data_IF_087034059492
#
_entry.id   IF_087034059492
#
_cell.length_a   1.000
_cell.length_b   1.000
_cell.length_c   1.000
_cell.angle_alpha   90.00
_cell.angle_beta   90.00
_cell.angle_gamma   90.00
#
_symmetry.space_group_name_H-M   'P 1'
#
loop_
_entity.id
_entity.type
_entity.pdbx_description
1 polymer ?
#
# COMPACT_ATOMS: atom_id res chain seq x y z
N UNK A 1 48.29 -61.58 -110.17
CA UNK A 1 47.29 -60.71 -111.19
C UNK A 1 46.71 -59.68 -110.56
N UNK A 2 46.26 -58.65 -110.78
CA UNK A 2 45.72 -57.01 -109.75
C UNK A 2 44.64 -57.61 -109.33
N UNK A 3 44.30 -58.42 -110.32
CA UNK A 3 41.97 -59.51 -110.05
C UNK A 3 42.63 -59.87 -108.05
N UNK A 4 43.91 -60.58 -107.93
CA UNK A 4 43.47 -61.27 -106.65
C UNK A 4 44.17 -60.41 -105.47
N UNK A 5 44.55 -58.85 -105.54
CA UNK A 5 45.02 -57.74 -104.77
C UNK A 5 43.91 -57.30 -104.93
N UNK A 6 42.51 -56.96 -105.70
CA UNK A 6 41.43 -56.32 -105.45
C UNK A 6 40.34 -57.13 -104.34
N UNK A 7 40.24 -58.36 -105.07
CA UNK A 7 39.57 -59.58 -103.69
C UNK A 7 40.35 -59.16 -102.51
N UNK A 8 41.61 -59.63 -102.41
CA UNK A 8 42.16 -59.09 -100.81
C UNK A 8 41.54 -57.71 -100.19
N UNK A 9 41.55 -56.76 -100.99
CA UNK A 9 41.44 -55.11 -100.74
C UNK A 9 39.77 -55.34 -100.07
N UNK A 10 39.04 -55.95 -101.07
CA UNK A 10 37.53 -56.18 -100.82
C UNK A 10 37.61 -56.77 -99.16
N UNK A 11 37.52 -58.02 -99.23
CA UNK A 11 37.82 -59.10 -98.64
C UNK A 11 38.09 -58.15 -96.87
N UNK A 12 38.99 -57.46 -96.85
CA UNK A 12 39.83 -57.00 -95.97
C UNK A 12 38.12 -55.64 -95.63
N UNK A 13 37.85 -54.89 -96.54
CA UNK A 13 36.83 -54.10 -96.28
C UNK A 13 35.24 -54.12 -95.53
N UNK A 14 35.40 -55.89 -96.51
CA UNK A 14 34.07 -56.45 -96.13
C UNK A 14 34.66 -56.94 -94.40
N UNK A 15 35.39 -57.07 -93.91
CA UNK A 15 35.58 -57.81 -92.69
C UNK A 15 35.57 -56.39 -91.91
N UNK A 16 36.08 -55.50 -91.95
CA UNK A 16 36.22 -54.00 -91.52
C UNK A 16 34.38 -54.04 -91.11
N UNK A 17 33.49 -54.11 -92.07
CA UNK A 17 32.24 -53.29 -92.12
C UNK A 17 31.47 -54.20 -91.53
N UNK A 18 31.75 -55.82 -91.50
CA UNK A 18 31.09 -56.67 -90.60
C UNK A 18 31.24 -56.87 -88.96
N UNK A 19 32.82 -56.10 -88.76
CA UNK A 19 33.07 -55.44 -87.22
C UNK A 19 32.46 -54.46 -86.92
N UNK A 20 31.99 -53.48 -87.92
CA UNK A 20 31.62 -52.34 -87.38
C UNK A 20 29.78 -52.55 -87.40
N UNK A 21 28.77 -53.37 -87.93
CA UNK A 21 27.86 -53.66 -88.22
C UNK A 21 27.86 -54.77 -86.79
N UNK A 22 28.89 -55.53 -86.47
CA UNK A 22 28.45 -56.38 -85.20
C UNK A 22 28.51 -55.49 -83.66
N UNK A 23 29.58 -54.12 -84.28
CA UNK A 23 29.08 -53.36 -82.95
C UNK A 23 28.46 -52.42 -82.93
N UNK A 24 27.75 -52.01 -84.11
CA UNK A 24 26.48 -51.15 -83.98
C UNK A 24 25.29 -52.26 -83.55
N UNK A 25 25.59 -53.78 -83.68
CA UNK A 25 24.55 -54.47 -83.60
C UNK A 25 24.08 -54.82 -82.47
N UNK A 26 24.78 -54.26 -81.33
CA UNK A 26 25.23 -54.36 -79.41
C UNK A 26 23.67 -53.75 -79.11
N UNK A 27 22.95 -54.16 -78.64
CA UNK A 27 21.44 -54.23 -77.77
C UNK A 27 21.95 -52.36 -76.87
N UNK A 28 22.72 -52.49 -76.51
CA UNK A 28 22.81 -51.36 -75.99
C UNK A 28 22.93 -49.95 -76.89
N UNK A 29 23.45 -50.20 -78.13
CA UNK A 29 23.75 -48.85 -78.61
C UNK A 29 22.35 -48.80 -80.08
N UNK A 30 21.46 -49.84 -80.02
CA UNK A 30 20.47 -49.50 -80.68
C UNK A 30 18.86 -48.66 -80.12
N UNK A 31 19.07 -48.60 -78.30
CA UNK A 31 18.25 -47.84 -78.06
C UNK A 31 18.51 -46.78 -78.10
N UNK A 32 20.01 -46.16 -78.24
CA UNK A 32 20.68 -44.72 -78.44
C UNK A 32 19.94 -44.01 -79.57
N UNK A 33 19.84 -42.63 -79.78
CA UNK A 33 18.83 -42.19 -80.43
C UNK A 33 20.16 -41.74 -81.23
N UNK A 34 19.55 -41.88 -82.88
CA UNK A 34 20.36 -41.64 -83.92
C UNK A 34 20.65 -40.34 -84.42
N UNK A 35 20.32 -39.61 -83.52
CA UNK A 35 21.00 -38.14 -83.51
C UNK A 35 21.69 -37.70 -82.05
N UNK A 36 22.99 -36.91 -82.53
CA UNK A 36 23.30 -36.76 -81.58
C UNK A 36 22.72 -36.18 -80.32
N UNK A 37 22.75 -36.49 -78.97
CA UNK A 37 22.44 -35.82 -77.72
C UNK A 37 22.93 -34.21 -77.51
N UNK A 38 22.38 -33.55 -77.17
CA UNK A 38 22.73 -32.13 -76.70
C UNK A 38 23.18 -31.89 -75.63
N UNK A 39 24.09 -32.13 -75.10
CA UNK A 39 24.83 -32.26 -74.08
C UNK A 39 24.88 -31.24 -73.92
N UNK A 40 25.46 -29.82 -74.58
CA UNK A 40 26.25 -28.58 -74.01
C UNK A 40 24.23 -28.01 -73.37
N UNK A 41 23.74 -28.41 -74.11
CA UNK A 41 22.20 -27.42 -73.90
C UNK A 41 21.84 -28.24 -72.56
N UNK A 42 21.78 -29.45 -72.05
CA UNK A 42 21.59 -29.90 -70.86
C UNK A 42 22.66 -29.85 -69.80
N UNK A 43 23.52 -29.07 -70.33
CA UNK A 43 24.68 -29.00 -68.71
C UNK A 43 24.44 -27.64 -68.70
N UNK A 44 24.09 -27.05 -69.50
CA UNK A 44 23.21 -25.27 -69.32
C UNK A 44 22.17 -25.38 -68.33
N UNK A 45 21.25 -26.27 -68.97
CA UNK A 45 20.16 -26.11 -68.35
C UNK A 45 20.67 -26.79 -66.74
N UNK A 46 20.83 -27.67 -66.81
CA UNK A 46 21.69 -28.12 -65.38
C UNK A 46 22.07 -27.00 -64.55
N UNK A 47 22.76 -26.43 -65.15
CA UNK A 47 23.61 -24.98 -64.42
C UNK A 47 22.81 -24.23 -63.88
N UNK A 48 22.00 -23.82 -65.00
CA UNK A 48 20.94 -22.73 -64.69
C UNK A 48 20.02 -23.14 -63.31
N UNK A 49 19.88 -24.35 -63.63
CA UNK A 49 18.71 -24.80 -62.50
C UNK A 49 19.85 -24.94 -61.04
N UNK A 50 20.55 -25.20 -60.75
CA UNK A 50 21.44 -25.47 -59.72
C UNK A 50 21.67 -24.07 -59.06
N UNK A 51 22.09 -22.92 -59.78
CA UNK A 51 21.96 -21.43 -59.66
C UNK A 51 20.92 -21.01 -59.28
N UNK A 52 19.57 -21.15 -60.10
CA UNK A 52 18.31 -20.71 -59.18
C UNK A 52 17.85 -21.49 -57.68
N UNK A 53 18.70 -22.78 -58.04
CA UNK A 53 18.18 -23.41 -56.10
C UNK A 53 19.03 -22.87 -55.50
N UNK A 54 20.23 -22.83 -55.16
CA UNK A 54 21.24 -22.06 -54.63
C UNK A 54 20.42 -20.72 -54.32
N UNK A 55 20.20 -20.18 -55.08
CA UNK A 55 19.54 -18.43 -54.82
C UNK A 55 18.28 -18.60 -53.78
N UNK A 56 17.59 -19.50 -54.67
CA UNK A 56 16.61 -19.86 -53.47
C UNK A 56 16.61 -20.49 -51.83
N UNK A 57 18.05 -21.38 -52.16
CA UNK A 57 18.13 -21.84 -50.76
C UNK A 57 18.73 -20.54 -49.21
N UNK A 58 19.59 -19.85 -50.57
CA UNK A 58 20.34 -18.59 -49.76
C UNK A 58 19.34 -17.98 -49.07
N UNK A 59 17.95 -17.66 -50.32
CA UNK A 59 16.95 -16.76 -49.39
C UNK A 59 16.16 -17.52 -48.61
N UNK A 60 16.06 -18.19 -48.35
CA UNK A 60 15.12 -18.92 -47.68
C UNK A 60 15.68 -19.26 -46.07
N UNK A 61 17.35 -19.67 -46.01
CA UNK A 61 18.52 -19.74 -45.11
C UNK A 61 17.93 -18.25 -44.73
N UNK A 62 18.15 -16.74 -45.11
CA UNK A 62 17.90 -15.50 -44.41
C UNK A 62 16.46 -15.51 -43.83
N UNK A 63 15.50 -15.68 -44.39
CA UNK A 63 13.73 -15.95 -44.08
C UNK A 63 13.83 -16.97 -42.82
N UNK A 64 14.31 -18.05 -42.45
CA UNK A 64 14.24 -18.59 -41.30
C UNK A 64 14.91 -17.99 -40.36
N UNK A 65 16.26 -17.55 -40.55
CA UNK A 65 17.33 -16.73 -39.75
C UNK A 65 16.24 -15.65 -38.66
N UNK A 66 15.55 -14.92 -40.00
CA UNK A 66 14.96 -13.59 -39.58
C UNK A 66 13.46 -14.37 -39.04
N UNK A 67 12.65 -15.37 -38.88
CA UNK A 67 11.92 -15.73 -38.73
C UNK A 67 11.94 -16.24 -37.03
N UNK A 68 13.34 -17.23 -37.10
CA UNK A 68 13.58 -17.65 -35.61
C UNK A 68 14.06 -16.11 -34.59
N UNK A 69 14.79 -15.19 -35.05
CA UNK A 69 15.03 -13.84 -34.50
C UNK A 69 13.93 -13.40 -34.08
N UNK A 70 13.00 -12.86 -34.77
CA UNK A 70 11.42 -12.84 -34.61
C UNK A 70 10.96 -13.27 -33.54
N UNK A 71 10.94 -14.48 -33.56
CA UNK A 71 10.15 -15.31 -32.63
C UNK A 71 10.99 -15.46 -31.24
N UNK A 72 12.07 -15.40 -31.49
CA UNK A 72 12.77 -14.64 -29.58
C UNK A 72 12.66 -13.46 -29.25
N UNK A 73 12.67 -12.50 -30.11
CA UNK A 73 12.24 -11.17 -29.63
C UNK A 73 10.63 -11.06 -29.18
N UNK A 74 9.87 -11.81 -30.09
CA UNK A 74 8.40 -11.52 -29.10
C UNK A 74 8.40 -12.48 -27.91
N UNK A 75 8.90 -13.70 -28.24
CA UNK A 75 9.03 -14.10 -26.22
C UNK A 75 9.67 -13.37 -25.73
N UNK A 76 10.25 -12.13 -25.64
CA UNK A 76 11.45 -11.65 -24.77
C UNK A 76 10.51 -10.62 -24.11
N UNK A 77 9.84 -9.95 -25.66
CA UNK A 77 9.05 -9.09 -25.50
C UNK A 77 7.72 -9.17 -24.19
N UNK A 78 7.11 -10.26 -24.43
CA UNK A 78 5.87 -10.88 -23.87
C UNK A 78 6.14 -11.66 -22.47
N UNK A 79 7.47 -11.37 -21.67
CA UNK A 79 8.09 -11.99 -20.66
C UNK A 79 8.57 -10.54 -20.04
N UNK A 80 8.84 -9.28 -20.95
CA UNK A 80 9.16 -8.35 -20.34
C UNK A 80 7.82 -7.34 -20.00
N UNK A 81 6.38 -7.54 -20.59
CA UNK A 81 5.28 -7.14 -20.64
C UNK A 81 5.03 -7.87 -19.21
N UNK A 82 4.75 -9.22 -18.80
CA UNK A 82 4.23 -9.81 -17.78
C UNK A 82 4.95 -9.21 -16.94
N UNK A 83 6.46 -8.76 -16.81
CA UNK A 83 6.85 -8.32 -15.55
C UNK A 83 6.68 -7.06 -15.33
N UNK A 84 6.32 -6.11 -15.88
CA UNK A 84 6.07 -4.71 -16.24
C UNK A 84 4.46 -4.57 -15.62
N UNK A 85 3.79 -5.77 -16.27
CA UNK A 85 2.21 -5.48 -15.36
C UNK A 85 2.39 -6.12 -13.57
N UNK A 86 2.81 -7.15 -13.57
CA UNK A 86 3.38 -7.46 -12.22
C UNK A 86 3.37 -6.56 -11.37
N UNK A 87 4.50 -4.98 -11.63
CA UNK A 87 5.09 -4.15 -10.86
C UNK A 87 4.07 -3.08 -11.59
N UNK A 88 3.40 -3.21 -12.06
CA UNK A 88 2.42 -2.15 -11.97
C UNK A 88 1.55 -2.00 -11.06
N UNK A 89 0.73 -3.17 -11.27
CA UNK A 89 -0.23 -4.08 -9.95
C UNK A 89 0.23 -3.63 -8.47
N UNK A 90 1.31 -4.05 -8.10
CA UNK A 90 2.36 -3.87 -6.93
C UNK A 90 2.40 -1.99 -6.77
N UNK A 91 2.73 -1.39 -7.91
CA UNK A 91 2.73 -0.23 -7.63
C UNK A 91 1.37 0.96 -6.97
N UNK A 92 0.46 0.12 -7.91
CA UNK A 92 -1.40 0.57 -7.21
C UNK A 92 -1.69 0.28 -6.47
N UNK A 93 -1.20 -0.67 -5.72
CA UNK A 93 -1.76 -1.61 -4.17
C UNK A 93 -0.74 -0.35 -3.81
N UNK A 94 0.61 -0.07 -3.44
CA UNK A 94 1.25 0.76 -2.55
C UNK A 94 0.81 2.35 -2.95
N UNK A 95 0.53 2.58 -4.12
CA UNK A 95 -0.05 3.84 -4.16
C UNK A 95 -1.48 3.96 -3.16
N UNK A 96 -2.16 3.27 -3.07
CA UNK A 96 -3.49 2.97 -2.57
C UNK A 96 -3.39 2.66 -1.13
N UNK A 97 -2.45 2.48 -1.02
CA UNK A 97 -2.24 2.16 0.34
C UNK A 97 -1.34 3.79 1.13
N UNK A 98 -0.07 4.16 0.58
CA UNK A 98 0.13 5.65 0.67
C UNK A 98 -1.15 6.59 0.90
N UNK A 99 -1.86 6.46 -0.17
CA UNK A 99 -3.19 7.53 -0.21
C UNK A 99 -3.51 7.22 0.93
N UNK A 100 -3.89 5.92 1.26
CA UNK A 100 -5.50 6.04 2.25
C UNK A 100 -4.76 5.99 3.79
N UNK A 101 -3.06 5.62 3.83
CA UNK A 101 -2.64 6.62 5.52
C UNK A 101 -2.57 8.06 5.22
N UNK A 102 -2.69 8.70 4.10
CA UNK A 102 -2.26 9.97 3.92
C UNK A 102 -3.80 10.73 3.84
N UNK A 103 -4.78 10.06 4.03
CA UNK A 103 -6.22 10.45 4.47
C UNK A 103 -6.40 10.92 3.13
N UNK A 104 -6.38 10.54 2.01
CA UNK A 104 -6.72 10.53 0.86
C UNK A 104 -7.56 9.33 0.00
N UNK A 105 -8.04 9.85 -0.94
CA UNK A 105 -8.56 8.65 -1.90
C UNK A 105 -9.44 8.13 -1.50
N UNK A 106 -9.78 6.80 -1.19
CA UNK A 106 -10.58 5.78 -0.86
C UNK A 106 -10.71 5.67 0.84
N UNK A 107 -10.09 6.73 1.53
CA UNK A 107 -10.58 6.83 2.97
C UNK A 107 -11.36 7.43 3.26
N UNK A 108 -12.79 6.72 3.50
CA UNK A 108 -13.98 7.40 4.10
C UNK A 108 -14.00 8.38 5.27
N UNK A 109 -12.51 8.54 6.25
CA UNK A 109 -12.76 8.83 7.17
C UNK A 109 -12.23 10.27 7.27
N UNK A 110 -11.84 10.51 5.88
CA UNK A 110 -10.65 11.41 5.70
C UNK A 110 -9.23 12.46 6.24
N UNK A 111 -8.79 11.32 7.20
CA UNK A 111 -8.14 11.54 8.38
C UNK A 111 -6.30 10.45 7.82
N UNK A 112 -5.25 10.78 8.46
CA UNK A 112 -4.00 10.53 8.14
C UNK A 112 -4.61 9.34 9.50
N UNK A 113 -3.50 8.21 9.36
CA UNK A 113 -2.80 7.51 10.22
C UNK A 113 -2.73 7.91 11.83
N UNK A 114 -2.24 8.81 11.95
CA UNK A 114 -2.09 9.42 13.24
C UNK A 114 -3.29 10.00 13.28
N UNK A 115 -4.07 10.99 12.81
CA UNK A 115 -5.39 11.30 13.53
C UNK A 115 -6.30 10.37 13.38
N UNK A 116 -5.96 9.15 12.92
CA UNK A 116 -7.09 7.70 13.03
C UNK A 116 -6.77 7.36 14.70
N UNK A 117 -5.33 7.00 14.51
CA UNK A 117 -4.90 6.52 16.33
C UNK A 117 -5.32 7.20 17.16
N UNK A 118 -4.85 8.41 16.81
CA UNK A 118 -5.18 9.75 18.07
C UNK A 118 -6.62 9.93 18.28
N UNK A 119 -7.74 9.81 17.22
CA UNK A 119 -9.14 9.83 17.52
C UNK A 119 -9.70 8.44 18.09
N UNK A 120 -9.18 7.92 17.73
CA UNK A 120 -9.52 6.12 18.89
C UNK A 120 -9.08 6.00 20.01
N UNK A 121 -7.79 6.71 19.92
CA UNK A 121 -7.44 6.98 21.75
C UNK A 121 -7.95 8.15 22.50
N UNK A 122 -9.13 9.04 21.72
CA UNK A 122 -9.90 10.14 22.26
C UNK A 122 -11.26 9.58 22.54
N UNK A 123 -11.51 8.48 21.57
CA UNK A 123 -13.24 7.92 22.26
C UNK A 123 -13.14 6.97 23.62
N UNK A 124 -11.68 6.27 23.84
CA UNK A 124 -11.29 5.63 24.86
C UNK A 124 -11.11 6.50 26.35
N UNK A 125 -10.42 7.55 25.94
CA UNK A 125 -10.40 8.86 26.86
C UNK A 125 -12.21 8.81 27.21
N UNK A 126 -13.03 9.26 26.30
CA UNK A 126 -13.70 10.23 26.95
C UNK A 126 -14.88 8.87 27.21
N UNK A 127 -15.01 7.75 27.10
CA UNK A 127 -15.25 6.48 27.51
C UNK A 127 -15.47 6.94 29.03
N UNK A 128 -14.00 6.87 29.51
CA UNK A 128 -13.41 6.81 30.80
C UNK A 128 -13.87 8.28 31.61
N UNK A 129 -14.19 8.79 30.81
CA UNK A 129 -13.92 10.21 31.17
C UNK A 129 -15.58 10.13 31.60
N UNK A 130 -16.78 9.74 31.15
CA UNK A 130 -18.24 9.85 31.16
C UNK A 130 -18.83 9.29 32.42
N UNK A 131 -17.45 7.87 33.18
CA UNK A 131 -18.18 7.42 34.15
C UNK A 131 -18.75 8.40 35.38
N UNK A 132 -17.10 9.17 35.33
CA UNK A 132 -17.24 10.28 36.15
C UNK A 132 -17.23 11.71 36.24
N UNK A 133 -17.51 12.07 34.92
CA UNK A 133 -18.56 13.30 34.40
C UNK A 133 -20.50 12.82 34.57
N UNK A 134 -21.13 11.77 34.28
CA UNK A 134 -22.07 11.08 34.84
C UNK A 134 -22.53 10.93 35.99
N UNK A 135 -21.44 10.26 37.53
CA UNK A 135 -21.35 10.84 38.80
C UNK A 135 -21.49 12.40 39.60
N UNK A 136 -20.50 13.25 38.55
CA UNK A 136 -20.63 14.47 39.00
C UNK A 136 -21.65 15.29 38.52
N UNK A 137 -22.34 15.18 37.43
CA UNK A 137 -23.40 15.95 36.81
C UNK A 137 -24.83 15.00 37.01
N UNK A 138 -25.20 14.46 38.12
CA UNK A 138 -26.12 12.90 38.24
C UNK A 138 -26.71 12.76 36.61
N UNK A 139 -25.78 12.81 35.69
CA UNK A 139 -26.27 11.89 34.71
C UNK A 139 -26.46 12.88 33.57
N UNK A 140 -26.52 14.56 34.04
CA UNK A 140 -26.76 15.14 32.48
C UNK A 140 -25.94 15.89 31.79
N UNK A 141 -24.98 15.71 32.48
CA UNK A 141 -23.63 15.89 31.04
C UNK A 141 -23.02 14.34 30.65
N UNK A 142 -22.52 14.20 29.25
CA UNK A 142 -22.04 13.47 28.80
C UNK A 142 -21.19 13.91 27.71
N UNK A 143 -19.83 13.90 27.60
CA UNK A 143 -18.72 13.88 25.97
C UNK A 143 -19.01 13.08 24.83
N UNK A 144 -19.03 13.31 23.88
CA UNK A 144 -19.43 12.35 22.87
C UNK A 144 -18.44 13.34 21.67
N UNK A 145 -17.81 12.61 21.24
CA UNK A 145 -16.39 12.04 20.16
C UNK A 145 -17.00 12.93 18.76
N UNK A 146 -16.65 13.60 18.01
CA UNK A 146 -17.31 14.60 17.10
C UNK A 146 -16.21 14.13 15.38
N UNK A 147 -16.12 13.24 15.04
CA UNK A 147 -15.41 12.86 13.83
C UNK A 147 -16.02 13.40 12.52
N UNK A 148 -17.25 14.25 12.79
CA UNK A 148 -17.79 15.21 11.43
C UNK A 148 -16.55 16.31 11.15
N UNK A 149 -15.92 16.50 12.35
CA UNK A 149 -14.79 18.28 12.13
C UNK A 149 -13.93 17.97 11.22
N UNK A 150 -13.32 16.66 10.54
CA UNK A 150 -12.74 16.62 9.51
C UNK A 150 -12.93 17.41 8.53
N UNK A 151 -13.73 17.61 8.22
CA UNK A 151 -14.88 18.58 7.16
C UNK A 151 -14.54 19.78 7.01
N UNK A 152 -14.14 20.23 8.06
CA UNK A 152 -13.53 22.25 7.89
C UNK A 152 -11.77 22.50 8.12
N UNK A 153 -10.97 21.72 8.29
CA UNK A 153 -9.43 21.85 8.07
C UNK A 153 -9.30 22.09 9.37
N UNK A 154 -9.82 21.00 10.24
CA UNK A 154 -9.89 20.62 11.64
C UNK A 154 -9.41 19.35 11.49
N UNK A 155 -7.97 19.19 11.05
CA UNK A 155 -7.35 18.23 10.36
C UNK A 155 -7.24 16.80 11.51
N UNK A 156 -8.02 16.96 12.84
CA UNK A 156 -7.35 16.25 13.90
C UNK A 156 -8.40 15.31 14.33
N UNK A 157 -9.44 14.71 13.90
CA UNK A 157 -10.67 14.36 14.55
C UNK A 157 -10.88 14.30 16.09
N UNK A 158 -10.49 14.90 16.63
CA UNK A 158 -10.63 15.25 18.67
C UNK A 158 -11.33 16.18 18.49
N UNK A 159 -12.37 16.46 17.77
CA UNK A 159 -13.75 16.96 18.35
C UNK A 159 -14.66 16.19 19.15
N UNK A 160 -14.52 17.70 20.59
CA UNK A 160 -15.71 16.76 21.67
C UNK A 160 -16.80 17.79 21.50
N UNK A 161 -18.05 17.16 21.33
CA UNK A 161 -19.13 17.95 21.91
C UNK A 161 -20.18 17.42 23.18
N UNK A 162 -20.97 18.03 24.25
CA UNK A 162 -21.54 17.91 25.22
C UNK A 162 -22.71 17.72 25.19
N UNK A 163 -23.63 16.06 25.11
CA UNK A 163 -24.58 15.91 24.98
C UNK A 163 -25.64 16.19 26.36
N UNK A 164 -26.36 17.09 26.42
CA UNK A 164 -27.20 17.73 27.25
C UNK A 164 -28.38 16.74 28.03
N UNK A 165 -27.99 15.47 28.62
CA UNK A 165 -29.38 14.66 28.89
C UNK A 165 -30.67 14.83 29.26
N UNK A 166 -30.45 16.25 29.68
CA UNK A 166 -31.90 17.22 30.24
C UNK A 166 -33.36 17.33 29.05
N UNK A 167 -31.85 18.40 27.95
CA UNK A 167 -32.53 18.68 27.11
C UNK A 167 -32.21 18.17 25.79
N UNK A 168 -31.90 17.28 25.58
CA UNK A 168 -31.34 16.37 24.26
C UNK A 168 -30.56 16.96 23.78
N UNK A 169 -30.25 17.88 23.54
CA UNK A 169 -29.22 18.99 22.23
C UNK A 169 -27.72 18.55 22.89
N UNK A 170 -27.09 18.80 22.14
CA UNK A 170 -25.38 18.40 21.49
C UNK A 170 -25.31 19.72 21.73
N UNK A 171 -24.12 20.28 22.57
CA UNK A 171 -23.85 21.81 22.59
C UNK A 171 -22.21 21.56 22.28
N UNK A 172 -21.65 22.71 22.08
CA UNK A 172 -20.27 22.77 21.15
C UNK A 172 -19.56 23.20 22.88
N UNK A 173 -18.41 22.49 23.18
CA UNK A 173 -17.89 23.20 25.04
C UNK A 173 -17.87 24.55 25.40
N UNK A 174 -17.79 25.26 23.81
CA UNK A 174 -17.82 26.68 24.42
C UNK A 174 -18.93 27.01 24.69
N UNK A 175 -19.67 26.54 24.88
CA UNK A 175 -21.07 27.16 25.80
C UNK A 175 -21.65 26.68 26.84
N UNK A 176 -20.54 25.95 27.53
CA UNK A 176 -21.04 25.69 29.13
C UNK A 176 -20.91 26.49 29.58
N UNK A 177 -21.23 26.51 31.11
CA UNK A 177 -21.06 27.39 32.23
C UNK A 177 -19.34 27.18 32.91
N UNK A 178 -18.75 28.01 33.34
CA UNK A 178 -17.42 28.13 34.26
C UNK A 178 -17.13 26.82 34.31
N UNK A 179 -18.27 26.45 35.32
CA UNK A 179 -19.00 25.04 36.42
C UNK A 179 -18.58 23.88 35.55
N UNK A 180 -19.43 23.98 34.46
CA UNK A 180 -19.35 22.98 33.58
C UNK A 180 -18.47 22.29 33.06
N UNK A 181 -17.18 24.02 32.68
CA UNK A 181 -16.52 23.49 31.55
C UNK A 181 -15.38 22.88 32.93
N UNK A 182 -15.24 23.23 34.05
CA UNK A 182 -14.60 22.53 35.15
C UNK A 182 -14.67 21.06 34.75
N UNK A 183 -15.86 20.57 35.53
CA UNK A 183 -16.33 19.65 35.71
C UNK A 183 -16.08 18.44 33.67
N UNK A 184 -16.62 19.00 33.25
CA UNK A 184 -15.49 18.02 31.50
C UNK A 184 -14.57 18.30 31.90
N UNK A 185 -13.81 19.09 31.77
CA UNK A 185 -12.09 18.83 31.78
C UNK A 185 -11.99 17.90 33.18
N UNK A 186 -12.32 18.32 34.12
CA UNK A 186 -11.46 17.56 35.10
C UNK A 186 -12.47 15.83 34.38
N UNK A 187 -13.54 15.43 34.45
CA UNK A 187 -13.33 14.71 34.06
C UNK A 187 -12.78 13.62 33.22
N UNK A 188 -12.29 14.55 31.69
CA UNK A 188 -11.04 14.47 31.11
C UNK A 188 -9.97 14.58 30.93
N UNK A 189 -9.16 14.89 31.89
CA UNK A 189 -8.10 14.36 32.76
C UNK A 189 -7.88 13.10 33.55
N UNK A 190 -9.22 13.46 34.35
CA UNK A 190 -9.17 11.71 35.18
C UNK A 190 -8.81 10.46 34.22
N UNK A 191 -10.06 10.64 33.20
CA UNK A 191 -10.25 10.02 32.19
C UNK A 191 -8.90 9.41 31.46
N UNK A 192 -8.33 10.65 31.02
CA UNK A 192 -6.91 10.33 30.19
C UNK A 192 -5.82 9.63 31.48
N UNK A 193 -6.21 10.18 32.21
CA UNK A 193 -5.03 9.33 33.50
C UNK A 193 -5.33 7.53 33.47
N UNK A 194 -6.22 6.89 33.52
CA UNK A 194 -7.03 5.63 33.60
C UNK A 194 -6.26 4.94 32.60
N UNK A 195 -6.58 5.84 31.11
CA UNK A 195 -6.36 5.16 30.11
C UNK A 195 -4.75 4.81 29.68
N UNK A 196 -4.05 5.95 30.52
CA UNK A 196 -2.91 5.65 30.52
C UNK A 196 -2.50 4.29 31.09
N UNK A 197 -2.52 4.95 32.46
CA UNK A 197 -2.65 3.55 33.56
C UNK A 197 -2.58 2.27 32.48
N UNK A 198 -3.91 1.86 32.26
CA UNK A 198 -4.29 0.44 31.60
C UNK A 198 -3.49 0.07 30.63
N UNK A 199 -2.89 1.01 29.67
CA UNK A 199 -1.88 0.51 28.79
C UNK A 199 -0.14 0.67 29.11
N UNK A 200 -0.17 1.38 30.29
CA UNK A 200 1.55 1.37 30.62
C UNK A 200 1.52 0.18 31.69
N UNK A 201 1.12 -0.98 31.47
CA UNK A 201 1.30 -2.51 32.00
C UNK A 201 0.79 -2.12 33.39
N UNK A 202 0.06 -1.35 34.04
CA UNK A 202 -0.35 -1.17 35.71
C UNK A 202 0.96 0.05 36.06
N UNK A 203 2.00 0.73 35.42
CA UNK A 203 2.74 2.03 35.47
C UNK A 203 1.54 2.73 36.74
N UNK A 204 1.09 3.12 37.47
CA UNK A 204 0.29 4.05 37.98
C UNK A 204 0.73 5.62 37.97
N UNK A 205 0.17 6.53 37.05
CA UNK A 205 0.49 8.14 37.04
C UNK A 205 0.35 7.88 38.78
N UNK A 206 1.41 8.39 39.54
CA UNK A 206 1.47 8.53 40.88
C UNK A 206 0.47 9.93 41.57
N UNK A 207 0.88 10.87 40.76
CA UNK A 207 0.42 12.15 41.32
C UNK A 207 -0.53 12.96 40.05
N UNK A 208 -1.23 13.50 40.58
CA UNK A 208 -2.05 14.82 39.75
C UNK A 208 -2.30 16.02 40.57
N UNK A 209 -1.26 16.80 39.59
CA UNK A 209 -1.80 18.31 40.20
C UNK A 209 -3.55 18.90 39.58
N UNK A 210 -4.12 19.49 40.19
CA UNK A 210 -5.75 20.31 39.88
C UNK A 210 -5.40 21.56 40.28
N UNK A 211 -4.98 22.59 39.39
CA UNK A 211 -5.62 23.98 39.34
C UNK A 211 -6.29 25.07 39.16
N UNK A 212 -6.64 25.95 39.89
CA UNK A 212 -7.83 26.17 40.32
C UNK A 212 -9.47 26.24 39.61
N UNK A 213 -10.68 25.69 39.71
CA UNK A 213 -11.77 25.81 39.23
C UNK A 213 -12.78 25.68 39.77
N UNK A 214 -12.63 25.50 41.57
CA UNK A 214 -13.77 24.80 42.05
C UNK A 214 -14.68 26.17 42.57
N UNK A 215 -13.98 27.52 42.40
CA UNK A 215 -14.67 28.45 42.91
C UNK A 215 -15.64 28.97 41.32
N UNK A 216 -16.02 28.20 40.46
CA UNK A 216 -17.20 28.34 39.61
C UNK A 216 -17.91 27.20 40.01
N UNK A 217 -18.16 26.53 40.95
CA UNK A 217 -19.10 25.49 41.51
C UNK A 217 -19.78 25.64 42.12
N UNK A 218 -21.43 25.61 42.43
CA UNK A 218 -22.14 25.48 43.43
C UNK A 218 -21.70 24.75 44.36
N UNK A 219 -21.99 24.88 45.73
CA UNK A 219 -21.59 23.71 46.47
C UNK A 219 -21.95 22.32 46.62
N UNK A 220 -22.86 22.28 46.08
CA UNK A 220 -23.88 20.72 45.99
C UNK A 220 -22.57 20.27 44.70
N UNK A 221 -22.85 20.56 43.60
CA UNK A 221 -21.46 20.26 42.63
C UNK A 221 -20.10 20.07 43.17
N UNK A 222 -19.58 21.10 43.92
CA UNK A 222 -18.35 21.25 44.69
C UNK A 222 -17.96 19.63 45.49
N UNK A 223 -19.33 19.63 46.15
CA UNK A 223 -18.97 18.04 47.09
C UNK A 223 -19.47 16.96 46.54
N UNK A 224 -20.28 17.07 45.30
CA UNK A 224 -19.58 15.53 44.56
C UNK A 224 -18.70 15.36 43.71
N UNK A 225 -18.38 16.61 43.23
CA UNK A 225 -16.31 16.32 42.62
C UNK A 225 -15.46 16.12 43.84
N UNK A 226 -15.62 16.69 44.91
CA UNK A 226 -14.13 16.09 46.09
C UNK A 226 -14.44 14.73 46.18
N UNK A 227 -16.13 14.41 46.63
CA UNK A 227 -16.46 13.13 46.76
C UNK A 227 -15.67 12.27 45.82
N UNK A 228 -16.01 12.17 44.40
CA UNK A 228 -15.53 11.80 43.33
C UNK A 228 -13.52 11.49 42.94
N UNK A 229 -13.26 13.02 43.71
CA UNK A 229 -11.21 12.40 44.14
C UNK A 229 -11.02 11.78 44.66
N UNK A 230 -12.13 11.64 46.22
CA UNK A 230 -11.65 10.60 47.41
C UNK A 230 -11.44 9.49 47.14
N UNK A 231 -12.51 9.12 46.25
CA UNK A 231 -12.63 7.61 45.41
C UNK A 231 -11.51 7.40 44.61
N UNK A 232 -10.85 8.03 43.95
CA UNK A 232 -9.46 8.24 42.92
C UNK A 232 -8.21 8.12 44.53
N UNK A 233 -8.12 8.94 44.91
CA UNK A 233 -7.29 8.91 46.45
C UNK A 233 -7.16 7.44 46.55
N UNK A 234 -8.31 6.94 47.38
CA UNK A 234 -8.43 5.29 47.79
C UNK A 234 -7.60 4.46 46.54
N UNK A 235 -7.68 4.66 45.74
CA UNK A 235 -6.87 3.63 44.41
C UNK A 235 -5.50 3.89 44.65
N UNK A 236 -4.73 4.35 45.67
CA UNK A 236 -3.22 4.80 45.71
C UNK A 236 -2.62 5.84 44.83
N UNK A 237 -3.37 6.89 44.32
CA UNK A 237 -3.73 7.76 43.82
C UNK A 237 -3.30 9.25 44.01
N UNK A 238 -2.12 9.44 44.17
CA UNK A 238 -1.71 11.21 45.17
C UNK A 238 -2.46 12.32 44.01
N UNK A 239 -3.61 13.13 44.55
CA UNK A 239 -3.58 13.95 43.95
C UNK A 239 -3.98 15.42 44.60
N UNK A 240 -3.37 16.38 44.20
CA UNK A 240 -2.94 17.81 44.70
C UNK A 240 -3.99 18.35 44.19
N UNK A 241 -4.36 19.55 45.05
CA UNK A 241 -5.59 20.27 44.33
C UNK A 241 -5.12 21.91 45.39
N UNK A 242 -5.14 22.59 44.43
CA UNK A 242 -4.79 24.27 44.04
C UNK A 242 -6.29 25.13 44.49
N UNK A 243 -6.30 25.61 45.15
CA UNK A 243 -8.21 26.25 45.25
C UNK A 243 -8.04 27.81 46.28
N UNK A 244 -8.31 28.67 45.76
CA UNK A 244 -8.49 29.76 46.72
C UNK A 244 -10.38 29.59 47.23
N UNK A 245 -10.76 28.46 47.35
CA UNK A 245 -12.47 28.19 48.07
C UNK A 245 -12.12 28.03 49.27
N UNK A 246 -12.81 28.66 50.50
CA UNK A 246 -12.79 28.11 51.53
C UNK A 246 -13.79 26.84 51.76
N UNK A 247 -14.93 26.99 51.12
CA UNK A 247 -15.13 25.61 51.61
C UNK A 247 -14.65 24.54 50.91
N UNK A 248 -13.33 24.26 50.34
CA UNK A 248 -12.35 22.86 50.18
C UNK A 248 -11.78 22.87 51.14
N UNK A 249 -11.07 23.85 52.27
CA UNK A 249 -10.98 23.97 53.37
C UNK A 249 -11.21 22.53 54.22
N UNK A 250 -12.72 22.96 54.26
CA UNK A 250 -13.09 22.31 55.63
C UNK A 250 -13.42 20.67 55.30
N UNK A 251 -13.05 20.93 54.33
CA UNK A 251 -12.91 19.35 53.35
C UNK A 251 -11.60 18.10 53.45
N UNK A 252 -10.91 19.06 52.82
CA UNK A 252 -9.27 18.55 53.13
C UNK A 252 -8.54 19.45 54.32
N UNK A 253 -8.45 18.77 55.16
CA UNK A 253 -7.53 19.21 56.31
C UNK A 253 -6.45 18.98 56.37
N UNK A 254 -5.85 18.25 55.59
CA UNK A 254 -4.03 17.99 55.13
C UNK A 254 -4.09 19.23 54.62
N UNK A 255 -3.14 20.46 54.56
CA UNK A 255 -2.76 21.34 53.12
C UNK A 255 -2.19 22.04 53.47
N UNK A 256 -1.07 22.70 52.42
CA UNK A 256 0.04 23.77 52.54
C UNK A 256 -1.25 25.32 52.36
N UNK A 257 -0.86 26.58 53.50
CA UNK A 257 -1.45 27.66 53.07
C UNK A 257 -0.65 28.32 52.56
N UNK A 258 -0.73 29.21 51.58
CA UNK A 258 0.10 30.36 50.95
C UNK A 258 -0.64 31.57 51.51
N UNK A 259 0.65 32.09 52.70
CA UNK A 259 -0.44 33.84 52.93
C UNK A 259 0.73 34.68 52.20
N UNK A 260 -0.02 35.69 51.79
CA UNK A 260 0.91 36.88 50.73
C UNK A 260 1.06 37.94 51.98
N UNK A 261 2.40 38.26 52.11
CA UNK A 261 2.60 39.22 53.26
C UNK A 261 2.27 40.65 52.81
N UNK A 262 2.18 41.83 53.51
CA UNK A 262 2.17 43.17 53.15
C UNK A 262 2.89 44.08 51.96
N UNK A 263 4.33 43.32 52.12
CA UNK A 263 5.32 43.64 51.01
C UNK A 263 5.30 42.86 49.57
N UNK A 264 3.99 42.13 49.10
CA UNK A 264 4.25 41.21 48.09
C UNK A 264 5.22 40.05 48.38
N UNK A 265 5.70 39.67 49.24
CA UNK A 265 6.38 38.32 49.84
C UNK A 265 5.27 37.47 50.14
N UNK A 266 5.75 35.89 49.90
CA UNK A 266 4.88 35.00 50.14
C UNK A 266 5.23 33.77 51.42
N UNK A 267 4.96 33.55 52.12
CA UNK A 267 5.03 32.30 53.27
C UNK A 267 4.12 31.63 52.84
N UNK A 268 4.86 30.30 53.37
CA UNK A 268 3.88 28.83 53.32
C UNK A 268 3.56 28.92 55.15
N UNK A 269 2.60 28.04 55.14
CA UNK A 269 1.83 27.84 56.83
C UNK A 269 1.55 26.61 56.33
N UNK A 270 2.13 25.25 57.12
CA UNK A 270 1.71 23.51 57.06
C UNK A 270 0.56 23.82 58.56
N UNK A 271 -0.75 23.06 58.02
CA UNK A 271 -2.01 23.35 58.63
C UNK A 271 -1.83 21.48 59.30
#
# INVERSE_FOLDING_TARGET
>A
GERAGAEALVAAHERRRSAVDAVLAELELQELPAAPVDLAGAEEAARLASARRDEARSRLSVLEHRAARLTELAALAETRLRSLEGRLRRHEELRALAETIDGRGQNTRRMDLEAFALAGRLEEIVGAANLRLGAMTSGRYSLLHDDSLAYRNASSGLGIEVLDAFTGVRRQPASLSGGETFLASLALALGLADVVTMQSGGITLETMFIDEGFGSLDAETLETALGTLDALRSGGRTIGLISHVDAMRERLPIGLRVEVGRRGDSTLRTD
#
